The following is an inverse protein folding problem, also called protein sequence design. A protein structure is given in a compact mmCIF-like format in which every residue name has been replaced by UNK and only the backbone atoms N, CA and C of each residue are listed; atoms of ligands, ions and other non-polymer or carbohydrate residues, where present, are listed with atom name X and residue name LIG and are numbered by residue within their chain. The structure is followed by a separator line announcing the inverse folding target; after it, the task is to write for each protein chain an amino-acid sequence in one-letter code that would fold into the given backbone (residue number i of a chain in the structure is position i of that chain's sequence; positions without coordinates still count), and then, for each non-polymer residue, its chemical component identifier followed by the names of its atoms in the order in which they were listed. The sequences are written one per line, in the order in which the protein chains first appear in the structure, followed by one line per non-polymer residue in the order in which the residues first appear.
data_IF_173614373274
#
_entry.id   IF_173614373274
#
_cell.length_a   1.000
_cell.length_b   1.000
_cell.length_c   1.000
_cell.angle_alpha   90.00
_cell.angle_beta   90.00
_cell.angle_gamma   90.00
#
_symmetry.space_group_name_H-M   'P 1'
#
loop_
_entity.id
_entity.type
_entity.pdbx_description
1 polymer ?
#
# COMPACT_ATOMS: atom_id res chain seq x y z
N UNK A 1 14.97 -23.01 13.08
CA UNK A 1 13.69 -22.00 12.44
C UNK A 1 13.97 -22.03 14.24
N UNK A 2 13.59 -20.60 14.13
CA UNK A 2 12.76 -19.82 15.93
C UNK A 2 11.76 -19.09 15.32
N UNK A 3 10.39 -19.19 15.64
CA UNK A 3 9.41 -18.91 15.28
C UNK A 3 9.44 -17.51 16.72
N UNK A 4 9.11 -16.38 16.45
CA UNK A 4 8.65 -15.00 16.64
C UNK A 4 7.63 -14.67 17.24
N UNK A 5 7.40 -14.70 18.17
CA UNK A 5 6.27 -14.11 19.35
C UNK A 5 6.34 -12.62 19.81
N UNK A 6 5.25 -11.76 19.41
CA UNK A 6 5.17 -10.39 19.91
C UNK A 6 4.18 -10.29 21.35
N UNK A 7 4.70 -10.37 22.43
CA UNK A 7 3.85 -10.14 23.78
C UNK A 7 3.71 -7.95 23.73
N UNK A 8 2.37 -7.57 23.67
CA UNK A 8 2.29 -6.44 23.90
C UNK A 8 1.96 -5.78 24.80
N UNK A 9 1.72 -5.87 26.35
CA UNK A 9 1.50 -6.20 27.49
C UNK A 9 0.90 -4.54 27.81
N UNK A 10 -0.75 -3.96 27.70
CA UNK A 10 -1.04 -2.77 27.80
C UNK A 10 -1.32 -2.73 29.47
N UNK A 11 -0.96 -2.01 30.38
CA UNK A 11 -1.50 -1.99 31.91
C UNK A 11 -1.72 -0.36 31.35
N UNK A 12 -3.38 -0.19 31.99
CA UNK A 12 -3.94 1.13 32.16
C UNK A 12 -3.66 1.66 33.60
N UNK A 13 -2.99 2.69 33.78
CA UNK A 13 -3.12 3.45 35.07
C UNK A 13 -3.65 4.57 35.32
N UNK A 14 -4.59 5.25 35.83
CA UNK A 14 -5.71 6.12 36.05
C UNK A 14 -4.92 7.04 36.54
N UNK A 15 -5.01 8.83 36.64
CA UNK A 15 -4.92 9.32 37.51
C UNK A 15 -5.27 10.93 36.86
N UNK A 16 -6.53 11.30 37.52
CA UNK A 16 -6.80 12.53 37.66
C UNK A 16 -6.00 13.88 37.46
N UNK A 17 -7.37 14.96 36.91
CA UNK A 17 -6.30 16.17 36.74
C UNK A 17 -6.21 17.22 37.49
N UNK A 18 -5.97 18.20 36.97
CA UNK A 18 -6.25 19.93 36.79
C UNK A 18 -5.73 20.74 36.24
N UNK A 19 -6.56 21.97 35.71
CA UNK A 19 -6.48 22.43 34.78
C UNK A 19 -5.60 23.74 34.67
N UNK A 20 -4.68 24.22 33.35
CA UNK A 20 -4.74 25.72 33.07
C UNK A 20 -3.81 25.60 31.68
N UNK A 21 -4.80 26.01 30.74
CA UNK A 21 -3.84 26.65 29.46
C UNK A 21 -2.38 26.66 28.82
N UNK A 22 -2.43 25.46 28.32
CA UNK A 22 -1.21 25.33 27.34
C UNK A 22 -1.35 23.69 26.80
N UNK A 23 -1.58 23.11 25.48
CA UNK A 23 -1.44 22.05 24.77
C UNK A 23 -0.47 20.98 25.57
N UNK A 24 -0.83 20.60 26.67
CA UNK A 24 0.34 19.66 27.28
C UNK A 24 -0.53 18.11 26.63
N UNK A 25 -0.17 17.59 25.93
CA UNK A 25 0.02 16.12 25.34
C UNK A 25 0.67 15.31 26.28
N UNK A 26 -0.04 14.88 27.08
CA UNK A 26 0.25 13.31 28.21
C UNK A 26 0.83 12.33 27.39
N UNK A 27 2.83 12.75 27.26
CA UNK A 27 3.59 11.48 26.71
C UNK A 27 3.76 10.55 27.98
N UNK A 28 2.56 9.24 27.36
CA UNK A 28 3.36 7.91 27.86
C UNK A 28 4.24 7.59 27.13
N UNK A 29 4.94 6.89 27.83
CA UNK A 29 6.20 6.40 27.27
C UNK A 29 6.65 4.93 26.73
N UNK A 30 6.62 4.77 26.33
CA UNK A 30 6.13 3.28 25.40
C UNK A 30 7.62 2.52 25.18
N UNK A 31 7.76 1.47 25.88
CA UNK A 31 9.31 0.63 26.32
C UNK A 31 8.82 -0.36 24.89
N UNK A 32 9.73 0.00 23.73
CA UNK A 32 9.98 -1.32 22.54
C UNK A 32 11.36 -2.26 22.86
N UNK A 33 11.70 -3.27 23.16
CA UNK A 33 12.78 -4.14 22.80
C UNK A 33 12.80 -4.76 21.85
N UNK A 34 13.72 -4.33 20.87
CA UNK A 34 14.63 -5.22 19.86
C UNK A 34 15.55 -5.71 19.89
N UNK A 35 15.75 -6.70 19.76
CA UNK A 35 17.05 -7.87 20.00
C UNK A 35 17.59 -7.81 21.93
N UNK A 36 16.53 -7.45 22.89
CA UNK A 36 16.93 -7.57 24.05
C UNK A 36 17.83 -5.79 24.26
N UNK A 37 17.72 -5.24 23.39
CA UNK A 37 18.13 -3.46 23.75
C UNK A 37 16.92 -2.75 24.12
N UNK A 38 16.64 -2.21 25.47
CA UNK A 38 15.76 -1.30 25.67
C UNK A 38 16.14 0.01 25.25
N UNK A 39 15.06 0.74 24.19
CA UNK A 39 15.07 2.13 23.71
C UNK A 39 13.91 2.89 24.42
N UNK A 40 14.23 3.84 25.28
CA UNK A 40 12.87 4.95 25.43
C UNK A 40 13.06 5.99 24.34
N UNK A 41 12.00 6.19 24.28
CA UNK A 41 11.53 6.88 23.57
C UNK A 41 10.35 8.23 23.25
N UNK A 42 10.61 9.37 23.30
CA UNK A 42 10.41 10.42 23.71
C UNK A 42 9.30 11.01 22.64
N UNK A 43 8.01 10.79 22.92
CA UNK A 43 7.02 11.23 21.51
C UNK A 43 6.98 11.28 20.65
N UNK A 44 6.29 9.64 19.69
CA UNK A 44 6.67 9.59 18.32
C UNK A 44 5.23 9.46 18.28
N UNK A 45 4.82 10.67 16.87
CA UNK A 45 3.74 10.94 16.24
C UNK A 45 3.27 9.62 15.76
N UNK A 46 2.07 8.74 15.74
CA UNK A 46 1.98 8.18 14.98
C UNK A 46 1.88 6.99 13.92
N UNK A 47 2.73 8.15 13.21
CA UNK A 47 3.47 7.89 11.80
C UNK A 47 4.56 7.08 11.14
N UNK A 48 5.01 7.07 12.72
CA UNK A 48 6.48 6.27 12.76
C UNK A 48 6.32 4.88 12.83
N UNK A 49 4.89 4.22 13.44
CA UNK A 49 4.52 2.83 13.67
C UNK A 49 4.02 2.18 12.69
N UNK A 50 3.87 2.76 11.99
CA UNK A 50 3.85 2.25 9.94
C UNK A 50 5.61 1.61 9.81
N UNK A 51 6.02 2.34 10.03
CA UNK A 51 7.81 2.04 9.97
C UNK A 51 8.39 0.72 10.12
N UNK A 52 7.77 -0.25 10.73
CA UNK A 52 8.21 -0.98 10.64
C UNK A 52 8.00 -2.28 9.53
N UNK A 53 8.18 -2.02 8.40
CA UNK A 53 7.60 -2.48 6.67
C UNK A 53 8.85 -3.14 6.58
N UNK A 54 9.05 -4.47 6.95
CA UNK A 54 9.98 -4.96 5.68
C UNK A 54 10.72 -4.23 5.19
N UNK A 55 12.18 -4.12 5.60
CA UNK A 55 13.03 -3.41 5.09
C UNK A 55 13.68 -3.23 3.31
N UNK A 56 13.46 -2.52 2.46
CA UNK A 56 13.78 -1.93 1.74
C UNK A 56 13.16 -1.91 0.12
N UNK A 57 12.30 -2.50 -0.03
CA UNK A 57 11.75 -2.90 -1.06
C UNK A 57 9.88 -2.11 -1.63
N UNK A 58 10.22 -1.22 -2.61
CA UNK A 58 9.95 -0.24 -2.80
C UNK A 58 9.10 -0.21 -4.12
N UNK A 59 7.57 -0.05 -5.23
CA UNK A 59 7.24 -0.12 -6.64
C UNK A 59 8.22 0.55 -7.10
N UNK A 60 8.66 1.97 -6.60
CA UNK A 60 9.63 3.06 -7.08
C UNK A 60 11.02 1.31 -7.47
N UNK A 61 11.63 1.27 -6.44
CA UNK A 61 13.04 -0.05 -6.61
C UNK A 61 12.70 -1.34 -7.24
N UNK A 62 11.52 -1.51 -7.75
CA UNK A 62 10.81 -2.51 -8.27
C UNK A 62 11.20 -2.26 -9.58
N UNK A 63 11.18 -1.18 -9.97
CA UNK A 63 11.03 -0.79 -11.37
C UNK A 63 9.78 0.09 -11.85
N UNK A 64 8.88 -0.14 -11.33
CA UNK A 64 7.16 0.58 -11.63
C UNK A 64 7.29 1.96 -11.58
N UNK A 65 7.62 2.58 -11.19
CA UNK A 65 7.86 4.16 -10.56
C UNK A 65 9.28 4.60 -10.97
N UNK A 66 9.09 5.59 -11.79
CA UNK A 66 10.86 6.16 -12.01
C UNK A 66 10.78 7.65 -11.29
N UNK A 67 10.39 7.62 -10.20
CA UNK A 67 10.39 8.74 -8.80
C UNK A 67 9.62 8.57 -7.92
N UNK A 68 10.45 8.86 -6.63
CA UNK A 68 10.07 8.81 -5.57
C UNK A 68 8.87 9.75 -5.24
N UNK A 69 8.59 10.45 -6.14
CA UNK A 69 7.63 11.41 -6.46
C UNK A 69 6.15 10.68 -7.25
N UNK A 70 6.49 10.06 -8.13
CA UNK A 70 5.57 9.34 -8.87
C UNK A 70 5.06 7.77 -7.77
N UNK A 71 5.87 7.11 -7.23
CA UNK A 71 5.23 6.89 -5.65
C UNK A 71 4.54 7.28 -5.06
N UNK A 72 4.78 8.48 -4.26
CA UNK A 72 4.15 9.15 -3.61
C UNK A 72 2.56 9.53 -3.99
N UNK A 73 2.45 9.78 -4.97
CA UNK A 73 1.15 9.94 -5.79
C UNK A 73 0.35 8.84 -5.94
N UNK A 74 1.22 7.69 -6.56
CA UNK A 74 0.26 6.34 -6.00
C UNK A 74 0.27 5.79 -4.42
N UNK A 75 0.48 6.29 -3.87
CA UNK A 75 0.74 5.66 -2.10
C UNK A 75 -0.40 6.73 -1.94
N UNK A 76 -0.81 7.88 -2.20
CA UNK A 76 -1.46 8.74 -1.93
C UNK A 76 -3.13 8.37 -2.32
N UNK A 77 -3.03 7.61 -3.61
CA UNK A 77 -4.28 7.02 -4.73
C UNK A 77 -4.85 6.20 -3.93
N UNK A 78 -3.63 5.01 -3.17
CA UNK A 78 -4.20 3.90 -2.75
C UNK A 78 -4.29 3.55 -1.32
N UNK A 79 -3.55 4.69 -0.15
CA UNK A 79 -3.53 4.49 0.71
C UNK A 79 -3.21 3.12 1.44
N UNK A 80 -4.00 3.00 2.60
CA UNK A 80 -4.18 1.08 2.97
C UNK A 80 -3.78 -0.09 2.30
N UNK A 81 -3.77 0.55 0.89
CA UNK A 81 -3.78 -0.96 -0.16
C UNK A 81 -2.55 -0.81 -0.69
N UNK A 82 -2.10 -0.04 -0.41
CA UNK A 82 -0.04 -0.25 -0.92
C UNK A 82 0.44 -1.95 -0.96
N UNK A 83 0.42 -1.94 0.24
CA UNK A 83 0.52 -3.54 0.50
C UNK A 83 0.44 -4.16 -0.16
N UNK A 84 -0.67 -4.04 -0.80
CA UNK A 84 -1.16 -5.41 -1.76
C UNK A 84 -0.71 -5.48 -2.60
N UNK A 85 -0.48 -4.07 -3.47
CA UNK A 85 0.44 -3.85 -4.48
C UNK A 85 1.96 -4.84 -4.37
N UNK A 86 2.36 -3.99 -3.55
CA UNK A 86 3.81 -4.20 -3.29
C UNK A 86 4.12 -6.21 -3.20
N UNK A 87 3.36 -6.49 -2.48
CA UNK A 87 3.44 -8.07 -2.59
C UNK A 87 2.89 -8.50 -3.56
N UNK A 88 2.00 -8.06 -5.11
CA UNK A 88 1.59 -8.37 -5.87
C UNK A 88 2.45 -8.62 -6.94
N UNK A 89 3.69 -7.58 -6.89
CA UNK A 89 4.73 -7.59 -8.20
C UNK A 89 6.08 -8.48 -7.78
N UNK A 90 5.94 -9.81 -6.89
CA UNK A 90 6.92 -10.27 -7.07
C UNK A 90 7.65 -10.89 -8.88
N UNK A 91 7.02 -11.26 -9.41
CA UNK A 91 6.81 -11.78 -11.03
C UNK A 91 6.38 -10.26 -11.51
N UNK A 92 6.97 -9.19 -12.39
CA UNK A 92 6.87 -8.30 -13.11
C UNK A 92 7.12 -8.35 -14.64
N UNK A 93 5.60 -7.92 -15.34
CA UNK A 93 5.45 -8.01 -16.67
C UNK A 93 4.73 -7.18 -17.34
N UNK A 94 5.50 -6.61 -18.17
CA UNK A 94 5.61 -5.36 -19.18
C UNK A 94 4.24 -5.56 -19.95
N UNK A 95 3.32 -4.89 -19.92
CA UNK A 95 2.09 -4.89 -20.49
C UNK A 95 1.48 -3.74 -22.14
N UNK A 96 1.09 -4.22 -23.03
CA UNK A 96 0.86 -3.29 -24.08
C UNK A 96 -0.32 -2.48 -23.36
N UNK A 97 -0.37 -0.86 -23.41
CA UNK A 97 -1.42 0.01 -23.57
C UNK A 97 -2.07 -0.08 -24.98
N UNK A 98 -3.41 -1.16 -24.44
CA UNK A 98 -4.52 -1.05 -25.32
C UNK A 98 -5.45 0.19 -25.76
N UNK A 99 -5.29 1.08 -24.79
CA UNK A 99 -6.67 1.68 -24.44
C UNK A 99 -5.20 3.64 -25.80
N UNK A 100 -3.93 3.27 -25.83
CA UNK A 100 -3.43 4.75 -26.35
C UNK A 100 -2.46 5.90 -25.73
N UNK A 101 -3.35 6.06 -24.00
CA UNK A 101 -3.18 6.83 -23.08
C UNK A 101 -1.76 6.78 -23.02
N UNK A 102 -0.87 6.25 -24.09
CA UNK A 102 0.28 6.60 -23.67
C UNK A 102 1.31 6.60 -22.26
N UNK A 103 1.00 5.33 -21.70
CA UNK A 103 0.87 4.35 -20.74
C UNK A 103 1.63 3.52 -20.66
N UNK A 104 2.52 3.82 -19.41
CA UNK A 104 3.64 2.37 -18.81
C UNK A 104 2.53 1.84 -18.12
N UNK A 105 2.58 0.15 -18.23
CA UNK A 105 1.90 -0.91 -18.15
C UNK A 105 2.58 -1.86 -17.41
N UNK A 106 2.67 -2.05 -16.12
CA UNK A 106 3.17 -3.18 -15.30
C UNK A 106 2.01 -4.52 -14.66
N UNK A 107 2.10 -5.43 -15.39
CA UNK A 107 1.23 -6.63 -14.19
C UNK A 107 2.25 -7.12 -13.19
N UNK A 108 1.94 -7.27 -12.04
CA UNK A 108 2.49 -8.09 -11.35
C UNK A 108 1.83 -9.32 -10.93
N UNK A 109 2.24 -10.62 -10.86
CA UNK A 109 1.69 -11.90 -9.80
C UNK A 109 2.68 -12.59 -8.82
N UNK A 110 2.35 -13.29 -8.09
CA UNK A 110 2.86 -14.18 -7.55
C UNK A 110 2.74 -15.46 -8.21
N UNK A 111 4.32 -16.71 -8.27
CA UNK A 111 3.99 -17.82 -8.74
C UNK A 111 3.81 -18.71 -8.01
N UNK A 112 2.20 -19.30 -8.11
CA UNK A 112 1.78 -20.50 -7.78
C UNK A 112 0.33 -19.88 -7.54
N UNK A 113 0.00 -18.27 -7.59
CA UNK A 113 -0.90 -17.74 -6.90
C UNK A 113 -1.66 -17.06 -7.93
N UNK A 114 -1.38 -17.31 -8.94
CA UNK A 114 -2.58 -16.57 -10.70
C UNK A 114 -3.89 -16.62 -10.45
N UNK A 115 -4.49 -15.71 -10.62
CA UNK A 115 -5.80 -15.44 -10.56
C UNK A 115 -6.25 -14.61 -8.63
N UNK A 116 -5.12 -14.91 -7.77
CA UNK A 116 -5.62 -14.42 -6.09
C UNK A 116 -4.57 -12.98 -5.69
N UNK A 117 -3.62 -13.22 -6.19
CA UNK A 117 -2.41 -12.30 -6.14
C UNK A 117 -1.99 -11.78 -7.22
N UNK A 118 -2.68 -11.11 -7.70
CA UNK A 118 -2.27 -9.93 -8.78
C UNK A 118 -2.69 -8.43 -8.89
N UNK A 119 -1.85 -7.69 -9.61
CA UNK A 119 -1.96 -6.41 -9.47
C UNK A 119 -1.68 -5.94 -11.39
N UNK A 120 -2.41 -4.87 -11.42
CA UNK A 120 -1.51 -4.04 -12.10
C UNK A 120 -1.95 -2.22 -12.32
N UNK A 121 -0.89 -2.13 -12.57
CA UNK A 121 -0.27 -0.37 -12.58
C UNK A 121 -0.37 0.26 -14.04
N UNK A 122 -1.17 0.91 -14.16
CA UNK A 122 -0.97 2.08 -15.68
C UNK A 122 -0.48 3.52 -14.97
N UNK A 123 0.16 4.10 -15.72
CA UNK A 123 1.16 5.65 -15.58
C UNK A 123 1.23 5.92 -16.81
N UNK A 124 0.73 7.01 -17.02
CA UNK A 124 0.78 8.01 -18.33
C UNK A 124 1.91 9.40 -18.04
N UNK A 125 2.51 9.72 -18.95
CA UNK A 125 3.06 10.88 -18.80
C UNK A 125 2.79 12.36 -18.10
N UNK A 126 1.43 12.38 -17.65
CA UNK A 126 1.15 13.19 -17.00
C UNK A 126 0.52 12.84 -15.56
N UNK A 127 1.20 12.25 -15.00
CA UNK A 127 0.96 11.22 -13.68
C UNK A 127 -0.78 10.65 -13.90
N UNK A 128 -1.25 10.53 -14.84
CA UNK A 128 -2.66 9.75 -14.63
C UNK A 128 -2.53 8.31 -14.28
N UNK A 129 -3.08 7.80 -13.63
CA UNK A 129 -3.15 6.79 -12.86
C UNK A 129 -4.29 5.90 -12.62
N UNK A 130 -4.02 4.17 -13.27
CA UNK A 130 -4.94 3.37 -13.14
C UNK A 130 -4.46 2.20 -12.74
N UNK A 131 -4.79 1.91 -11.48
CA UNK A 131 -4.41 0.84 -10.96
C UNK A 131 -5.76 -0.50 -10.11
N UNK A 132 -5.44 -1.47 -10.49
CA UNK A 132 -6.54 -2.44 -10.02
C UNK A 132 -5.48 -3.99 -8.93
N UNK A 133 -5.93 -4.34 -7.74
CA UNK A 133 -5.54 -5.42 -7.31
C UNK A 133 -6.51 -6.48 -6.72
N UNK A 134 -6.04 -7.42 -6.78
CA UNK A 134 -7.14 -8.62 -6.60
C UNK A 134 -7.14 -8.54 -4.99
N UNK A 135 -8.32 -8.43 -4.32
CA UNK A 135 -8.65 -8.83 -3.06
C UNK A 135 -9.36 -9.61 -2.74
N UNK A 136 -9.07 -11.07 -2.03
CA UNK A 136 -10.38 -12.05 -2.34
C UNK A 136 -11.08 -12.26 -3.54
N UNK A 137 -12.30 -12.33 -3.43
CA UNK A 137 -13.30 -12.51 -4.73
C UNK A 137 -13.73 -11.15 -5.28
N UNK A 138 -12.79 -9.91 -4.96
CA UNK A 138 -12.83 -8.55 -5.48
C UNK A 138 -11.73 -8.41 -6.38
N UNK A 139 -11.76 -7.36 -7.32
CA UNK A 139 -10.98 -6.48 -7.84
C UNK A 139 -11.12 -4.84 -7.70
N UNK A 140 -10.42 -4.45 -6.71
CA UNK A 140 -9.82 -2.97 -6.21
C UNK A 140 -9.56 -2.26 -7.75
N UNK A 141 -10.30 -1.44 -7.87
CA UNK A 141 -9.49 -0.36 -9.22
C UNK A 141 -9.50 1.53 -8.42
N UNK A 142 -8.78 1.82 -8.61
CA UNK A 142 -8.48 2.94 -8.23
C UNK A 142 -7.66 3.73 -8.98
N UNK A 143 -8.39 5.17 -9.25
CA UNK A 143 -8.11 6.00 -10.30
C UNK A 143 -8.14 7.30 -9.68
N UNK A 144 -6.86 8.54 -10.43
CA UNK A 144 -6.48 9.48 -10.05
C UNK A 144 -7.24 10.33 -11.37
N UNK A 145 -8.28 9.96 -12.72
CA UNK A 145 -8.86 10.12 -13.89
C UNK A 145 -10.24 11.01 -13.46
N UNK A 146 -9.76 12.13 -13.98
CA UNK A 146 -11.30 12.65 -14.00
C UNK A 146 -12.08 12.46 -14.50
N UNK A 147 -11.70 11.82 -15.62
CA UNK A 147 -12.60 11.14 -16.56
C UNK A 147 -13.58 10.31 -16.39
N UNK A 148 -15.01 9.95 -17.22
CA UNK A 148 -15.55 8.78 -16.54
C UNK A 148 -15.06 7.54 -16.42
N UNK A 149 -15.98 6.71 -15.54
CA UNK A 149 -15.79 5.82 -14.75
C UNK A 149 -15.20 4.71 -15.30
N UNK A 150 -14.88 4.82 -16.60
CA UNK A 150 -14.61 3.69 -17.46
C UNK A 150 -13.17 3.08 -16.94
N UNK A 151 -13.36 1.47 -16.62
CA UNK A 151 -12.48 0.59 -16.43
C UNK A 151 -11.75 0.66 -17.88
N UNK A 152 -10.28 0.80 -17.72
CA UNK A 152 -9.18 1.01 -19.72
C UNK A 152 -9.35 -0.35 -19.74
N UNK A 153 -9.76 -0.73 -21.00
CA UNK A 153 -9.43 -1.99 -21.98
C UNK A 153 -8.22 -2.61 -21.72
N UNK A 154 -6.96 -2.41 -21.09
CA UNK A 154 -6.07 -2.76 -20.57
C UNK A 154 -6.23 -3.48 -19.45
N UNK A 155 -6.84 -2.87 -18.73
CA UNK A 155 -7.29 -3.23 -16.87
C UNK A 155 -8.25 -4.68 -17.61
N UNK A 156 -9.28 -4.81 -18.05
CA UNK A 156 -10.06 -5.43 -18.85
C UNK A 156 -10.13 -6.22 -19.37
N UNK A 157 -8.43 -6.35 -20.16
CA UNK A 157 -7.76 -7.52 -20.80
C UNK A 157 -7.22 -8.13 -19.95
N UNK A 158 -6.15 -7.58 -18.59
CA UNK A 158 -5.89 -8.09 -17.55
C UNK A 158 -6.82 -9.22 -17.21
N UNK A 159 -8.13 -8.83 -16.39
CA UNK A 159 -8.83 -9.45 -15.72
C UNK A 159 -9.65 -10.35 -16.03
N UNK A 160 -9.23 -10.75 -17.55
CA UNK A 160 -10.07 -12.04 -18.59
C UNK A 160 -9.77 -12.95 -17.70
N UNK A 161 -9.33 -13.54 -16.96
CA UNK A 161 -8.61 -14.43 -16.59
C UNK A 161 -9.44 -14.62 -14.91
N UNK A 162 -10.55 -14.02 -14.41
CA UNK A 162 -10.83 -13.76 -13.14
C UNK A 162 -12.12 -12.96 -13.41
N UNK A 163 -12.98 -12.80 -14.39
CA UNK A 163 -14.06 -11.94 -14.29
C UNK A 163 -15.50 -12.11 -13.58
N UNK A 164 -15.31 -13.25 -13.06
CA UNK A 164 -15.87 -13.82 -11.97
C UNK A 164 -16.02 -12.92 -10.39
N UNK A 165 -15.05 -12.08 -10.59
CA UNK A 165 -14.52 -11.22 -9.45
C UNK A 165 -15.36 -9.76 -9.26
N UNK A 166 -15.90 -9.90 -8.28
CA UNK A 166 -16.40 -8.26 -8.68
C UNK A 166 -15.25 -6.89 -9.13
N UNK A 167 -15.60 -6.23 -9.30
CA UNK A 167 -14.63 -4.96 -9.41
C UNK A 167 -15.55 -3.64 -8.64
N UNK A 168 -14.83 -3.38 -7.21
CA UNK A 168 -14.97 -2.14 -7.03
C UNK A 168 -14.10 -1.04 -7.40
N UNK A 169 -14.68 0.17 -7.77
CA UNK A 169 -13.72 1.54 -7.23
C UNK A 169 -13.81 2.49 -6.20
N UNK A 170 -12.48 2.30 -5.61
CA UNK A 170 -11.93 2.87 -4.75
C UNK A 170 -11.48 4.55 -4.85
N UNK A 171 -12.09 5.04 -3.71
CA UNK A 171 -11.31 7.03 -4.36
C UNK A 171 -11.34 7.14 -2.66
#
# INVERSE_FOLDING_TARGET
MKKLVLIVTILWLTFIGINQGSAAWAAESYQVTKNNEKFEVDSVTPKLVMEEVKQGETLQSMGIFTSVAEENEFISLVGRDYDKFLTSFALITSKQDLDGFNAKVFAGNVRGLFTIKEAIIMINGNGTIWAAVIDGNQVKFFTNSKGEQVIPKTVEKWRERFKEKEIILIR
#
